data_IF_283365478280
#
_entry.id   IF_283365478280
#
_cell.length_a   1.000
_cell.length_b   1.000
_cell.length_c   1.000
_cell.angle_alpha   90.00
_cell.angle_beta   90.00
_cell.angle_gamma   90.00
#
_symmetry.space_group_name_H-M   'P 1'
#
loop_
_entity.id
_entity.type
_entity.pdbx_description
1 polymer ?
#
# COMPACT_ATOMS: atom_id res chain seq x y z
N UNK A 1 6.91 7.38 2.48
CA UNK A 1 6.46 7.59 3.53
C UNK A 1 6.50 6.89 4.70
N UNK A 2 5.46 5.98 4.52
CA UNK A 2 5.41 4.68 5.93
C UNK A 2 6.75 4.63 6.21
N UNK A 3 7.11 3.58 5.25
CA UNK A 3 8.78 3.40 5.78
C UNK A 3 9.73 3.88 5.85
N UNK A 4 9.54 5.15 5.19
CA UNK A 4 10.44 6.26 5.40
C UNK A 4 11.08 6.60 7.22
N UNK A 5 9.66 7.05 7.65
CA UNK A 5 9.24 7.22 9.00
C UNK A 5 9.61 5.65 9.98
N UNK A 6 9.12 4.97 9.32
CA UNK A 6 9.04 3.64 9.99
C UNK A 6 10.50 3.31 10.64
N UNK A 7 11.22 3.00 9.29
CA UNK A 7 12.56 2.34 9.31
C UNK A 7 13.67 3.49 9.53
N UNK A 8 13.27 4.80 9.93
CA UNK A 8 14.09 5.62 10.81
C UNK A 8 13.86 5.26 12.22
N UNK A 9 12.59 4.46 12.74
CA UNK A 9 12.56 4.26 13.98
C UNK A 9 13.07 2.73 14.37
N UNK A 10 13.05 1.98 13.50
CA UNK A 10 13.87 0.84 13.47
C UNK A 10 15.34 1.06 13.24
N UNK A 11 16.03 1.87 12.47
CA UNK A 11 17.13 1.86 12.66
C UNK A 11 17.58 2.40 14.34
N UNK A 12 16.98 3.45 15.25
CA UNK A 12 17.28 3.63 16.58
C UNK A 12 16.92 2.56 17.15
N UNK A 13 16.37 1.51 16.86
CA UNK A 13 15.86 0.28 17.66
C UNK A 13 17.20 -0.84 17.92
N UNK A 14 17.86 -0.73 16.40
CA UNK A 14 19.14 -1.20 16.03
C UNK A 14 19.13 -2.94 16.06
N UNK A 15 18.58 -3.34 16.68
CA UNK A 15 18.36 -4.79 16.91
C UNK A 15 17.97 -5.64 15.25
N UNK A 16 18.87 -7.09 15.04
CA UNK A 16 18.94 -7.59 13.84
C UNK A 16 17.08 -7.74 13.39
N UNK A 17 16.35 -8.05 14.42
CA UNK A 17 14.79 -8.45 14.25
C UNK A 17 14.11 -6.59 13.37
N UNK A 18 15.00 -6.00 14.27
CA UNK A 18 14.58 -4.40 13.70
C UNK A 18 15.41 -4.22 12.34
N UNK A 19 16.39 -4.09 11.74
CA UNK A 19 17.01 -4.31 10.81
C UNK A 19 16.37 -5.15 9.54
N UNK A 20 16.09 -6.21 9.97
CA UNK A 20 14.96 -7.22 9.07
C UNK A 20 13.47 -6.79 8.65
N UNK A 21 13.44 -5.76 9.45
CA UNK A 21 11.41 -5.33 9.41
C UNK A 21 11.56 -3.92 8.42
N UNK A 22 12.77 -3.33 7.83
CA UNK A 22 13.12 -1.95 6.96
C UNK A 22 12.61 -2.29 5.79
N UNK A 23 11.96 -1.71 5.34
CA UNK A 23 11.11 -1.63 3.76
C UNK A 23 9.89 -2.28 3.69
N UNK A 24 9.24 -2.68 4.79
CA UNK A 24 8.29 -3.81 4.69
C UNK A 24 6.76 -3.45 4.93
N UNK A 25 7.30 -1.87 5.63
CA UNK A 25 5.45 -1.46 6.63
C UNK A 25 4.71 -0.81 5.83
N UNK A 26 5.27 0.05 4.26
CA UNK A 26 4.44 0.25 3.75
C UNK A 26 3.24 -0.60 2.78
N UNK A 27 4.25 -1.71 1.95
CA UNK A 27 3.44 -2.61 1.37
C UNK A 27 2.87 -3.18 2.32
N UNK A 28 2.94 -3.63 3.76
CA UNK A 28 1.74 -4.57 4.56
C UNK A 28 0.88 -3.94 4.82
N UNK A 29 0.97 -2.12 4.67
CA UNK A 29 -0.14 -1.23 5.44
C UNK A 29 -1.01 -1.06 4.04
N UNK A 30 -0.41 -1.61 2.92
CA UNK A 30 -1.45 -0.85 1.71
C UNK A 30 -2.09 -2.48 1.41
N UNK A 31 -1.79 -3.47 2.43
CA UNK A 31 -2.41 -4.88 1.76
C UNK A 31 -3.31 -5.35 2.36
N UNK A 32 -3.13 -4.51 3.84
CA UNK A 32 -4.46 -4.38 5.14
C UNK A 32 -4.77 -3.64 4.35
N UNK A 33 -4.82 -2.08 3.75
CA UNK A 33 -6.06 -0.96 3.28
C UNK A 33 -6.81 -1.97 1.98
N UNK A 34 -6.40 -2.98 1.15
CA UNK A 34 -7.00 -3.84 0.31
C UNK A 34 -7.99 -4.80 0.85
N UNK A 35 -7.53 -5.27 1.95
CA UNK A 35 -8.47 -6.38 2.23
C UNK A 35 -9.53 -5.66 3.20
N UNK A 36 -9.47 -4.47 3.58
CA UNK A 36 -10.36 -3.45 4.40
C UNK A 36 -11.68 -3.25 2.96
N UNK A 37 -10.54 -2.66 1.89
CA UNK A 37 -11.12 -2.44 0.61
C UNK A 37 -12.76 -3.55 0.45
N UNK A 38 -11.81 -4.83 0.18
CA UNK A 38 -12.75 -6.20 -0.27
C UNK A 38 -13.89 -6.16 0.75
N UNK A 39 -13.29 -6.28 2.45
CA UNK A 39 -14.38 -6.17 3.09
C UNK A 39 -15.57 -5.46 3.18
N UNK A 40 -15.28 -3.95 3.25
CA UNK A 40 -16.33 -2.95 2.79
C UNK A 40 -17.59 -3.15 1.26
N UNK A 41 -16.54 -4.05 0.18
CA UNK A 41 -17.45 -4.28 -0.99
C UNK A 41 -17.98 -5.17 -1.04
N UNK A 42 -17.71 -6.66 -0.15
CA UNK A 42 -18.53 -7.88 -0.23
C UNK A 42 -19.47 -7.35 0.67
N UNK A 43 -19.95 -6.60 1.72
CA UNK A 43 -20.93 -6.48 2.74
C UNK A 43 -22.16 -6.40 1.89
N UNK A 44 -23.58 -6.84 2.05
CA UNK A 44 -25.01 -6.28 2.18
C UNK A 44 -25.34 -5.45 1.91
N UNK A 45 -24.63 -3.75 2.84
CA UNK A 45 -24.54 -2.96 2.20
C UNK A 45 -24.47 -2.14 0.94
N UNK A 46 -23.45 -2.86 1.07
CA UNK A 46 -22.58 -2.37 -0.78
C UNK A 46 -23.61 -3.01 -1.67
N UNK A 47 -23.74 -4.27 -1.87
CA UNK A 47 -25.03 -4.94 -2.51
C UNK A 47 -25.67 -4.63 -2.70
N UNK A 48 -26.50 -3.34 -1.96
CA UNK A 48 -27.62 -2.94 -2.47
C UNK A 48 -27.46 -1.55 -3.41
N UNK A 49 -26.29 -0.99 -3.22
CA UNK A 49 -26.23 0.38 -3.77
C UNK A 49 -25.19 0.02 -5.28
N UNK A 50 -24.73 -1.48 -5.02
CA UNK A 50 -24.39 -2.26 -6.47
C UNK A 50 -25.90 -2.16 -7.25
N UNK A 51 -26.80 -2.67 -6.84
CA UNK A 51 -28.25 -2.89 -7.46
C UNK A 51 -28.37 -1.81 -8.02
N UNK A 52 -28.72 -0.52 -7.31
CA UNK A 52 -28.39 0.79 -7.93
C UNK A 52 -27.41 1.20 -8.63
N UNK A 53 -26.90 0.39 -9.32
CA UNK A 53 -25.27 1.12 -9.71
C UNK A 53 -24.51 1.94 -9.57
N UNK A 54 -24.59 1.99 -8.20
CA UNK A 54 -23.30 2.76 -7.25
C UNK A 54 -21.94 2.32 -8.03
N UNK A 55 -20.84 3.69 -8.30
CA UNK A 55 -19.35 3.19 -8.50
C UNK A 55 -18.87 2.82 -7.46
N UNK A 56 -17.74 1.53 -7.68
CA UNK A 56 -16.74 1.26 -6.52
C UNK A 56 -15.88 2.81 -6.21
N UNK A 57 -15.27 2.71 -4.96
CA UNK A 57 -14.18 3.84 -4.78
C UNK A 57 -13.15 2.67 -4.44
N UNK A 58 -12.06 2.46 -5.88
CA UNK A 58 -10.76 2.49 -6.29
C UNK A 58 -9.64 2.62 -5.25
N UNK A 59 -9.13 1.91 -4.15
CA UNK A 59 -7.90 2.22 -3.95
C UNK A 59 -7.00 2.69 -4.87
N UNK A 60 -6.62 3.76 -3.93
CA UNK A 60 -5.32 4.73 -4.98
C UNK A 60 -4.00 4.92 -4.03
N UNK A 61 -2.92 4.08 -4.84
CA UNK A 61 -1.76 4.01 -4.18
C UNK A 61 -0.53 5.20 -4.62
N UNK A 62 -0.59 6.06 -3.43
CA UNK A 62 0.16 7.36 -3.80
C UNK A 62 1.49 7.83 -3.22
N UNK A 63 2.30 8.57 -3.73
CA UNK A 63 3.81 8.16 -3.12
C UNK A 63 4.97 7.32 -3.28
N UNK A 64 4.23 6.27 -4.27
CA UNK A 64 4.96 5.41 -4.65
C UNK A 64 6.29 5.53 -5.77
N UNK A 65 7.27 6.26 -5.60
CA UNK A 65 7.83 6.57 -5.61
C UNK A 65 9.19 5.99 -4.70
N UNK A 66 10.44 5.01 -4.45
CA UNK A 66 11.01 4.32 -3.93
C UNK A 66 12.16 5.81 -3.47
N UNK A 67 12.52 5.93 -2.23
CA UNK A 67 13.30 6.65 -1.53
C UNK A 67 14.95 6.28 -1.14
N UNK A 68 14.72 4.37 -0.68
CA UNK A 68 15.60 3.98 -0.39
C UNK A 68 16.57 3.42 -1.86
N UNK A 69 18.11 3.94 -2.03
CA UNK A 69 18.33 3.50 -3.35
C UNK A 69 18.91 1.83 -2.98
N UNK A 70 19.19 1.03 -2.20
CA UNK A 70 19.32 0.16 -1.87
C UNK A 70 17.91 -1.22 -2.85
N UNK A 71 16.73 -0.77 -2.38
CA UNK A 71 15.74 -0.88 -3.11
C UNK A 71 15.58 -0.45 -4.50
N UNK A 72 14.41 -1.72 -5.09
CA UNK A 72 14.49 -1.84 -6.67
C UNK A 72 12.97 -0.52 -6.82
N UNK A 73 13.51 0.80 -7.66
CA UNK A 73 13.01 1.81 -7.81
C UNK A 73 11.66 1.37 -8.24
N UNK A 74 11.09 0.04 -8.94
CA UNK A 74 9.88 -0.04 -9.07
C UNK A 74 8.73 -1.29 -8.08
N UNK A 75 9.56 -1.04 -6.94
CA UNK A 75 8.90 -2.22 -5.38
C UNK A 75 7.65 -1.97 -5.24
N UNK A 76 7.12 -0.56 -5.05
CA UNK A 76 5.73 -0.43 -4.79
C UNK A 76 4.55 -0.33 -5.89
N UNK A 77 5.40 -0.17 -7.24
CA UNK A 77 4.70 -0.34 -8.29
C UNK A 77 4.15 -2.22 -8.41
N UNK A 78 5.20 -2.95 -8.62
CA UNK A 78 5.13 -4.56 -8.91
C UNK A 78 4.61 -5.03 -7.09
N UNK A 79 4.63 -4.72 -6.44
CA UNK A 79 4.32 -4.78 -5.26
C UNK A 79 2.50 -4.86 -5.09
N UNK A 80 2.14 -3.53 -5.54
CA UNK A 80 1.13 -3.49 -5.21
C UNK A 80 -0.33 -3.66 -6.10
N UNK A 81 0.05 -4.22 -7.44
CA UNK A 81 -0.53 -4.67 -8.46
C UNK A 81 -1.93 -5.67 -7.84
N UNK A 82 -3.04 -5.02 -7.80
CA UNK A 82 -4.15 -5.72 -7.83
C UNK A 82 -5.61 -5.00 -8.45
N UNK A 83 -6.78 -5.84 -8.41
CA UNK A 83 -8.08 -5.56 -9.09
C UNK A 83 -8.69 -4.46 -8.48
N UNK A 84 -9.11 -3.74 -9.51
CA UNK A 84 -9.51 -2.19 -9.11
C UNK A 84 -9.15 -1.29 -8.52
N UNK A 85 -7.38 -1.53 -8.41
CA UNK A 85 -6.58 -0.43 -7.59
C UNK A 85 -6.16 1.05 -8.97
N UNK A 86 -5.67 1.81 -8.48
CA UNK A 86 -4.68 2.95 -9.17
C UNK A 86 -3.90 3.05 -8.56
N UNK A 87 -1.90 2.79 -9.08
CA UNK A 87 -1.19 4.01 -8.62
C UNK A 87 -0.97 5.35 -9.60
N UNK A 88 -0.98 6.43 -8.73
CA UNK A 88 -0.50 7.53 -8.92
C UNK A 88 0.96 7.79 -8.58
N UNK A 89 1.71 7.75 -9.96
CA UNK A 89 3.32 7.41 -9.86
C UNK A 89 3.70 8.84 -10.57
N UNK A 90 5.09 9.66 -9.32
CA UNK A 90 5.92 10.18 -9.95
C UNK A 90 6.21 9.81 -11.60
N UNK A 91 6.47 11.05 -12.60
CA UNK A 91 7.17 10.65 -13.83
C UNK A 91 8.65 9.13 -14.11
N UNK A 92 9.45 9.65 -12.31
CA UNK A 92 10.39 8.86 -12.67
C UNK A 92 10.26 7.41 -11.90
N UNK A 93 9.51 6.99 -11.46
CA UNK A 93 9.12 5.70 -11.08
C UNK A 93 8.83 4.80 -12.09
#
# INVERSE_FOLDING_TARGET
RVDTEIDKRLDAIGSDEAKAAKGKSALANARLAYEAYEEVFSSDRWAALDKAQANKQRPLWASTGVKDPSLKDTLYVDELVAPNTVNTMPEAT
#
